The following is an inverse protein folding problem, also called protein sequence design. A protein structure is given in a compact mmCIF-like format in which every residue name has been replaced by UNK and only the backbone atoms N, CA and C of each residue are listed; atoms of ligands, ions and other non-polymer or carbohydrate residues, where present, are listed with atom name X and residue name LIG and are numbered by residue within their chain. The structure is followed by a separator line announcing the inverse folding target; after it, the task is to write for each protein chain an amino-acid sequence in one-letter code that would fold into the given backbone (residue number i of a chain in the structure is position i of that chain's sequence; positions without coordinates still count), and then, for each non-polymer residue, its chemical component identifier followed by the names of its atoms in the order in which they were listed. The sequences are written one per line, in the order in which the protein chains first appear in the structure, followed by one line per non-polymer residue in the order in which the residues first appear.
data_IF_213651792319
#
_entry.id   IF_213651792319
#
_cell.length_a   1.000
_cell.length_b   1.000
_cell.length_c   1.000
_cell.angle_alpha   90.00
_cell.angle_beta   90.00
_cell.angle_gamma   90.00
#
_symmetry.space_group_name_H-M   'P 1'
#
loop_
_entity.id
_entity.type
_entity.pdbx_description
1 polymer ?
#
# COMPACT_ATOMS: atom_id res chain seq x y z
N UNK A 1 11.48 -17.46 -2.54
CA UNK A 1 11.90 -16.04 -2.62
C UNK A 1 11.03 -15.51 -3.35
N UNK A 2 10.31 -14.43 -3.48
CA UNK A 2 9.50 -13.64 -4.32
C UNK A 2 10.36 -13.13 -4.68
N UNK A 3 10.85 -13.10 -6.24
CA UNK A 3 11.49 -12.06 -7.12
C UNK A 3 10.27 -11.20 -7.39
N UNK A 4 10.64 -9.81 -6.49
CA UNK A 4 10.41 -8.72 -7.14
C UNK A 4 10.90 -7.94 -8.61
N UNK A 5 10.22 -8.87 -9.31
CA UNK A 5 10.22 -8.27 -10.63
C UNK A 5 9.74 -6.93 -11.71
N UNK A 6 8.68 -6.86 -10.78
CA UNK A 6 7.89 -5.54 -11.57
C UNK A 6 7.44 -4.52 -10.28
N UNK A 7 8.34 -4.67 -9.49
CA UNK A 7 8.10 -3.35 -8.17
C UNK A 7 9.40 -2.95 -8.42
N UNK A 8 9.48 -1.06 -8.85
CA UNK A 8 10.82 -0.94 -9.17
C UNK A 8 10.31 0.69 -9.47
N UNK A 9 11.11 1.28 -8.89
CA UNK A 9 11.10 3.03 -8.92
C UNK A 9 11.26 3.47 -11.09
N UNK A 10 10.21 4.36 -11.40
CA UNK A 10 10.07 4.48 -12.58
C UNK A 10 11.33 4.74 -13.22
N UNK A 11 12.61 5.19 -13.00
CA UNK A 11 13.66 5.12 -13.85
C UNK A 11 14.64 3.83 -13.36
N UNK A 12 14.33 2.57 -13.03
CA UNK A 12 14.62 1.82 -12.87
C UNK A 12 14.34 0.57 -13.81
N UNK A 13 12.77 0.61 -14.92
CA UNK A 13 11.87 0.10 -15.10
C UNK A 13 12.32 -0.34 -16.40
N UNK A 14 12.18 -1.53 -17.30
CA UNK A 14 12.49 -2.01 -18.42
C UNK A 14 10.89 -1.19 -19.59
N UNK A 15 11.68 -0.74 -21.00
CA UNK A 15 10.48 -0.45 -21.75
C UNK A 15 9.06 -1.18 -21.54
N UNK A 16 9.62 -2.79 -21.25
CA UNK A 16 8.01 -3.95 -21.33
C UNK A 16 7.33 -3.12 -19.97
N UNK A 17 7.92 -2.69 -19.07
CA UNK A 17 7.14 -2.86 -17.83
C UNK A 17 6.47 -1.35 -17.63
N UNK A 18 7.11 -0.17 -18.67
CA UNK A 18 6.83 0.86 -18.44
C UNK A 18 5.58 1.09 -19.44
N UNK A 19 5.34 0.27 -20.27
CA UNK A 19 4.47 0.15 -21.70
C UNK A 19 3.19 -0.43 -21.06
N UNK A 20 3.15 -0.98 -19.72
CA UNK A 20 2.15 -1.72 -18.89
C UNK A 20 1.42 -0.51 -17.60
N UNK A 21 2.47 0.58 -17.57
CA UNK A 21 1.69 1.37 -16.56
C UNK A 21 0.57 1.92 -17.11
N UNK A 22 -0.53 1.78 -16.31
CA UNK A 22 -1.48 2.09 -16.31
C UNK A 22 -1.92 3.58 -16.18
N UNK A 23 -2.50 4.57 -17.74
CA UNK A 23 -2.14 6.27 -17.09
C UNK A 23 -2.77 6.83 -16.01
N UNK A 24 -2.86 7.61 -15.50
CA UNK A 24 -3.24 8.21 -14.15
C UNK A 24 -4.25 9.26 -14.76
N UNK A 25 -5.05 9.48 -13.87
CA UNK A 25 -6.22 10.40 -14.01
C UNK A 25 -6.12 11.91 -12.80
N UNK A 26 -6.54 12.91 -13.52
CA UNK A 26 -7.05 14.06 -12.62
C UNK A 26 -8.36 13.71 -12.16
N UNK A 27 -8.80 14.55 -10.95
CA UNK A 27 -10.34 14.79 -10.54
C UNK A 27 -11.28 14.88 -11.90
N UNK A 28 -11.34 15.34 -12.89
CA UNK A 28 -11.79 15.94 -14.03
C UNK A 28 -11.31 14.64 -14.88
N UNK A 29 -11.65 13.55 -14.58
CA UNK A 29 -11.31 12.69 -15.41
C UNK A 29 -9.87 12.70 -16.91
N UNK A 30 -9.44 13.56 -16.98
CA UNK A 30 -8.31 14.06 -18.04
C UNK A 30 -6.83 13.45 -17.62
N UNK A 31 -6.32 12.87 -18.72
CA UNK A 31 -4.90 12.09 -18.71
C UNK A 31 -3.92 12.80 -18.06
N UNK A 32 -3.77 12.15 -16.49
CA UNK A 32 -2.42 12.58 -16.20
C UNK A 32 -0.66 12.47 -16.48
N UNK A 33 -0.01 13.04 -16.82
CA UNK A 33 1.65 13.01 -17.19
C UNK A 33 2.10 12.24 -15.67
N UNK A 34 2.85 11.44 -16.44
CA UNK A 34 3.62 10.58 -15.81
C UNK A 34 5.19 11.28 -15.28
N UNK A 35 4.87 11.56 -14.25
CA UNK A 35 6.13 12.65 -13.56
C UNK A 35 7.36 11.64 -13.04
N UNK A 36 8.59 11.82 -13.40
CA UNK A 36 9.64 10.99 -12.67
C UNK A 36 10.32 12.05 -11.66
N UNK A 37 9.89 11.71 -10.36
CA UNK A 37 10.62 11.96 -9.41
C UNK A 37 11.35 11.34 -8.50
N UNK A 38 12.83 11.45 -9.32
CA UNK A 38 13.71 10.76 -8.95
C UNK A 38 13.82 11.55 -7.64
N UNK A 39 14.04 12.33 -6.89
CA UNK A 39 13.92 12.79 -5.53
C UNK A 39 13.06 12.21 -4.63
N UNK A 40 11.96 11.70 -4.91
CA UNK A 40 11.15 11.25 -4.25
C UNK A 40 11.37 9.47 -3.62
N UNK A 41 12.51 8.80 -4.43
CA UNK A 41 12.31 7.56 -4.57
C UNK A 41 13.14 7.26 -2.80
N UNK A 42 11.92 6.33 -2.55
CA UNK A 42 11.83 5.36 -1.50
C UNK A 42 11.07 6.25 -0.33
N UNK A 43 9.99 7.45 -0.74
CA UNK A 43 8.79 8.25 0.06
C UNK A 43 7.83 7.72 -0.88
N UNK A 44 7.96 8.14 -2.57
CA UNK A 44 6.74 7.65 -3.46
C UNK A 44 7.60 7.09 -4.44
N UNK A 45 6.82 6.95 -5.93
CA UNK A 45 7.69 6.40 -6.83
C UNK A 45 8.01 5.11 -7.05
N UNK A 46 7.24 4.05 -6.10
CA UNK A 46 7.26 2.38 -5.88
C UNK A 46 5.78 2.43 -7.24
N UNK A 47 6.41 1.93 -7.96
CA UNK A 47 5.32 1.21 -9.11
C UNK A 47 5.23 -0.23 -8.90
N UNK A 48 4.33 -1.47 -8.89
CA UNK A 48 3.84 -2.80 -8.65
C UNK A 48 2.63 -2.99 -9.56
N UNK A 49 2.46 -4.15 -9.84
CA UNK A 49 1.71 -4.84 -10.34
C UNK A 49 1.04 -5.79 -8.96
N UNK A 50 -0.80 -5.27 -8.81
CA UNK A 50 -1.30 -5.87 -8.48
C UNK A 50 -0.72 -7.18 -7.34
N UNK A 51 -0.59 -8.54 -8.42
CA UNK A 51 0.36 -9.60 -7.64
C UNK A 51 1.14 -9.83 -6.98
N UNK A 52 2.02 -8.43 -6.94
CA UNK A 52 3.52 -8.37 -6.38
C UNK A 52 2.91 -7.77 -4.93
N UNK A 53 1.98 -6.90 -5.28
CA UNK A 53 1.49 -6.14 -3.79
C UNK A 53 0.99 -7.12 -3.13
N UNK A 54 0.11 -8.28 -3.38
CA UNK A 54 -0.50 -9.08 -2.73
C UNK A 54 0.36 -10.02 -2.52
N UNK A 55 1.51 -10.14 -2.86
CA UNK A 55 2.75 -11.14 -2.87
C UNK A 55 3.43 -10.44 -1.32
N UNK A 56 3.13 -8.96 -1.14
CA UNK A 56 3.97 -8.59 0.28
C UNK A 56 3.19 -8.28 1.00
N UNK A 57 1.80 -8.13 0.72
CA UNK A 57 0.87 -8.11 1.93
C UNK A 57 0.86 -10.01 2.34
N UNK A 58 0.66 -11.29 1.35
CA UNK A 58 0.73 -12.56 2.31
C UNK A 58 2.10 -12.14 2.61
N UNK A 59 3.41 -11.76 2.58
CA UNK A 59 4.51 -11.70 3.51
C UNK A 59 4.06 -11.13 4.90
N UNK A 60 3.52 -10.18 4.94
CA UNK A 60 3.08 -9.34 5.73
C UNK A 60 2.64 -9.82 6.91
N UNK A 61 1.89 -11.23 6.26
CA UNK A 61 1.23 -11.68 7.55
C UNK A 61 1.78 -13.22 7.62
N UNK A 62 2.86 -13.91 6.93
CA UNK A 62 3.30 -15.10 7.39
C UNK A 62 4.32 -15.02 8.68
N UNK A 63 3.96 -15.41 9.82
CA UNK A 63 5.08 -15.80 10.55
C UNK A 63 6.30 -16.57 10.50
N UNK A 64 6.00 -17.17 9.04
CA UNK A 64 7.33 -17.88 8.36
C UNK A 64 8.33 -17.50 7.32
N UNK A 65 7.89 -16.30 7.18
CA UNK A 65 8.84 -15.90 5.80
C UNK A 65 9.88 -15.35 6.66
N UNK A 66 11.04 -15.46 5.69
CA UNK A 66 12.42 -15.36 6.23
C UNK A 66 12.73 -13.94 6.56
N UNK A 67 12.24 -13.42 6.10
CA UNK A 67 11.79 -11.42 6.61
C UNK A 67 10.81 -11.35 7.64
N UNK A 68 10.55 -11.94 8.35
CA UNK A 68 9.11 -11.86 9.27
C UNK A 68 9.83 -10.78 10.50
N UNK A 69 10.90 -10.86 11.16
CA UNK A 69 11.84 -9.81 12.45
C UNK A 69 11.57 -8.65 11.58
N UNK A 70 12.12 -8.46 10.35
CA UNK A 70 12.22 -7.25 10.11
C UNK A 70 10.83 -6.40 9.44
N UNK A 71 10.03 -7.43 9.02
CA UNK A 71 8.44 -7.03 9.25
C UNK A 71 7.63 -6.37 10.14
N UNK A 72 8.51 -7.52 11.45
CA UNK A 72 7.27 -7.40 12.42
C UNK A 72 7.61 -5.63 12.95
N UNK A 73 9.05 -5.19 12.95
CA UNK A 73 9.57 -4.49 13.40
C UNK A 73 8.81 -2.94 12.67
N UNK A 74 8.36 -3.18 11.40
CA UNK A 74 7.85 -1.85 10.77
C UNK A 74 5.92 -1.82 11.19
N UNK A 75 5.95 -3.13 11.74
CA UNK A 75 4.13 -2.77 12.31
C UNK A 75 4.14 -2.32 13.20
N UNK A 76 5.09 -2.34 14.45
CA UNK A 76 5.51 -1.98 15.49
C UNK A 76 5.07 -0.29 16.07
N UNK A 77 4.91 0.08 16.83
CA UNK A 77 4.06 1.19 17.13
C UNK A 77 5.43 1.81 17.62
N UNK A 78 6.12 2.99 16.80
CA UNK A 78 7.08 3.64 17.49
C UNK A 78 6.46 5.09 17.68
N UNK A 79 5.53 5.96 17.29
CA UNK A 79 4.85 6.68 17.66
C UNK A 79 3.54 6.88 17.93
N UNK A 80 3.09 7.28 19.39
CA UNK A 80 1.96 7.22 19.40
C UNK A 80 0.94 8.66 18.79
N UNK A 81 -0.14 8.52 18.16
CA UNK A 81 -0.99 9.34 18.10
C UNK A 81 -2.28 9.72 18.52
N UNK A 82 -2.55 8.72 20.27
CA UNK A 82 -3.57 9.25 20.51
C UNK A 82 -4.85 8.03 20.19
N UNK A 83 -5.97 8.28 21.10
CA UNK A 83 -7.18 7.15 21.09
C UNK A 83 -7.02 6.20 20.23
N UNK A 84 -6.02 5.17 20.37
CA UNK A 84 -5.76 3.99 19.53
C UNK A 84 -5.31 3.74 18.09
N UNK A 85 -4.55 5.01 18.05
CA UNK A 85 -3.94 5.39 17.07
C UNK A 85 -2.02 5.41 17.37
N UNK A 86 -1.38 5.32 16.24
CA UNK A 86 -0.04 5.01 16.56
C UNK A 86 0.37 4.80 14.74
N UNK A 87 1.92 5.09 15.09
CA UNK A 87 2.50 5.25 13.57
C UNK A 87 3.80 3.83 14.13
N UNK A 88 3.62 3.08 12.71
CA UNK A 88 4.55 1.86 12.70
C UNK A 88 5.53 2.80 11.10
N UNK A 89 6.68 2.38 11.01
CA UNK A 89 7.59 2.42 9.84
C UNK A 89 6.56 1.71 8.62
N UNK A 90 5.94 3.29 7.69
CA UNK A 90 5.45 3.60 6.72
C UNK A 90 3.86 2.51 6.92
N UNK A 91 3.26 2.11 8.05
CA UNK A 91 1.93 2.15 9.04
C UNK A 91 1.27 3.06 9.52
N UNK A 92 -0.06 3.69 9.52
CA UNK A 92 -0.64 3.80 10.30
C UNK A 92 -1.37 2.62 10.97
N UNK A 93 -0.96 2.61 12.40
CA UNK A 93 -1.79 1.78 13.24
C UNK A 93 -3.06 1.95 14.04
N UNK A 94 -4.43 0.96 13.86
CA UNK A 94 -5.36 1.40 14.75
C UNK A 94 -5.39 0.24 15.41
N UNK A 95 -6.03 0.53 17.15
CA UNK A 95 -6.33 -0.43 18.15
C UNK A 95 -8.00 0.06 18.65
N UNK A 96 -8.94 -0.56 18.65
CA UNK A 96 -10.35 -0.40 19.18
C UNK A 96 -10.45 -1.29 19.55
N UNK A 97 -11.12 -1.65 20.97
CA UNK A 97 -11.66 -2.82 21.44
C UNK A 97 -11.27 -3.98 21.34
N UNK A 98 -10.10 -4.14 21.42
CA UNK A 98 -8.87 -5.63 21.10
C UNK A 98 -8.45 -5.85 19.66
N UNK A 99 -9.38 -4.94 18.54
CA UNK A 99 -9.37 -5.06 17.12
C UNK A 99 -8.10 -4.46 17.03
N UNK A 100 -6.65 -4.63 16.11
CA UNK A 100 -5.70 -4.10 15.62
C UNK A 100 -5.57 -4.18 13.95
N UNK A 101 -5.53 -3.03 13.38
CA UNK A 101 -5.11 -3.24 12.04
C UNK A 101 -4.43 -1.92 11.44
N UNK A 102 -3.29 -2.60 10.20
CA UNK A 102 -2.35 -1.54 9.49
C UNK A 102 -3.37 -1.08 8.65
N UNK A 103 -2.83 0.36 8.59
CA UNK A 103 -3.11 1.11 7.12
C UNK A 103 -2.54 1.68 6.41
N UNK A 104 -1.73 1.61 5.41
CA UNK A 104 -1.37 2.53 4.31
C UNK A 104 -2.07 2.92 3.08
N UNK A 105 -1.71 4.22 3.19
CA UNK A 105 -2.19 5.00 1.49
C UNK A 105 -1.78 5.96 1.27
N UNK A 106 -2.07 6.62 0.05
CA UNK A 106 -0.88 7.13 -0.83
C UNK A 106 -1.37 7.88 -2.13
N UNK A 107 -1.66 9.14 -2.79
CA UNK A 107 -2.04 9.33 -3.93
C UNK A 107 -1.18 10.54 -4.17
N UNK A 108 -1.30 10.30 -6.01
CA UNK A 108 -0.78 11.27 -7.17
C UNK A 108 -2.08 10.94 -7.53
N UNK A 109 -1.47 11.26 -9.16
CA UNK A 109 -2.45 10.56 -10.21
C UNK A 109 -3.14 9.11 -10.32
N UNK A 110 -2.67 8.59 -9.64
CA UNK A 110 -3.06 6.87 -8.45
C UNK A 110 -3.15 6.90 -7.20
N UNK A 111 -4.15 6.40 -6.97
CA UNK A 111 -4.51 6.48 -5.68
C UNK A 111 -4.05 4.73 -5.14
N UNK A 112 -3.84 4.17 -3.70
CA UNK A 112 -3.62 3.20 -3.09
C UNK A 112 -3.92 3.61 -1.78
N UNK A 113 -5.23 2.11 -1.17
CA UNK A 113 -5.49 1.96 -0.08
C UNK A 113 -5.10 0.63 0.94
N UNK A 114 -4.39 0.62 1.41
CA UNK A 114 -4.25 -1.08 2.08
C UNK A 114 -5.07 -0.92 3.17
N UNK A 115 -5.16 -2.21 3.72
CA UNK A 115 -5.90 -2.16 5.42
C UNK A 115 -5.10 -3.50 5.82
N UNK A 116 -4.68 -4.00 6.72
CA UNK A 116 -3.85 -5.94 7.05
C UNK A 116 -4.32 -5.88 8.65
N UNK A 117 -4.96 -6.98 8.99
CA UNK A 117 -5.43 -7.32 10.00
C UNK A 117 -4.54 -8.70 10.43
N UNK A 118 -2.99 -8.56 11.01
CA UNK A 118 -2.09 -9.80 11.09
C UNK A 118 -2.82 -11.35 12.17
N UNK A 119 -3.61 -10.67 12.89
CA UNK A 119 -4.39 -11.59 14.00
C UNK A 119 -5.35 -12.21 13.45
N UNK A 120 -6.44 -11.92 11.92
CA UNK A 120 -7.19 -12.24 11.46
C UNK A 120 -6.45 -12.75 10.15
N UNK A 121 -5.17 -12.81 9.66
CA UNK A 121 -4.04 -13.06 8.71
C UNK A 121 -4.72 -12.41 7.40
N UNK A 122 -5.69 -11.32 7.31
CA UNK A 122 -6.62 -10.94 6.70
C UNK A 122 -5.61 -9.63 5.81
N UNK A 123 -5.84 -9.72 4.42
CA UNK A 123 -5.34 -8.44 4.12
C UNK A 123 -6.12 -7.83 3.06
N UNK A 124 -6.50 -6.43 2.40
CA UNK A 124 -7.00 -5.78 1.51
C UNK A 124 -6.49 -4.51 0.63
N UNK A 125 -6.17 -4.62 -0.84
CA UNK A 125 -5.48 -3.95 -0.77
C UNK A 125 -6.38 -2.81 -2.28
N UNK A 126 -6.64 -1.72 -2.12
CA UNK A 126 -7.28 -1.12 -3.80
C UNK A 126 -6.68 0.22 -4.18
N UNK A 127 -6.23 -0.47 -5.51
CA UNK A 127 -5.65 0.36 -6.49
C UNK A 127 -6.17 1.44 -7.52
N UNK A 128 -6.40 2.20 -7.70
CA UNK A 128 -7.12 3.43 -8.43
C UNK A 128 -6.12 3.99 -9.58
N UNK A 129 -6.69 4.08 -10.83
CA UNK A 129 -5.93 5.17 -11.79
C UNK A 129 -6.43 6.63 -11.79
N UNK A 130 -7.04 7.04 -10.58
CA UNK A 130 -7.11 8.28 -10.20
C UNK A 130 -6.56 8.86 -9.12
N UNK A 131 -6.18 10.16 -8.77
CA UNK A 131 -6.20 10.84 -7.83
C UNK A 131 -7.08 10.74 -6.27
N UNK A 132 -8.33 10.02 -6.32
CA UNK A 132 -9.11 10.19 -5.63
C UNK A 132 -8.93 9.21 -4.47
N UNK A 133 -7.81 9.74 -3.54
CA UNK A 133 -7.85 9.16 -2.50
C UNK A 133 -8.95 8.94 -1.29
N UNK A 134 -10.06 9.63 -0.85
CA UNK A 134 -11.19 9.41 -0.31
C UNK A 134 -11.70 8.31 -0.63
N UNK A 135 -12.41 8.66 -1.72
CA UNK A 135 -12.97 7.50 -2.25
C UNK A 135 -12.43 6.19 -2.56
N UNK A 136 -11.16 5.35 -2.63
CA UNK A 136 -10.72 4.59 -2.72
C UNK A 136 -10.33 4.10 -1.13
N UNK A 137 -10.29 5.36 -0.16
CA UNK A 137 -10.44 4.51 1.25
C UNK A 137 -11.93 4.32 1.58
N UNK A 138 -13.00 5.19 1.63
CA UNK A 138 -14.25 4.18 1.83
C UNK A 138 -14.58 3.20 0.90
N UNK A 139 -13.91 3.25 -0.06
CA UNK A 139 -14.52 1.62 -0.86
C UNK A 139 -13.80 0.66 -0.02
N UNK A 140 -12.56 0.61 0.65
CA UNK A 140 -11.77 0.06 1.09
C UNK A 140 -12.36 -0.36 2.49
N UNK A 141 -12.76 0.97 3.45
CA UNK A 141 -13.60 0.58 4.55
C UNK A 141 -14.56 -0.68 4.59
N UNK A 142 -15.83 0.16 3.14
CA UNK A 142 -17.21 -0.60 3.20
C UNK A 142 -16.56 -1.81 2.65
N UNK A 143 -15.52 -2.55 1.91
CA UNK A 143 -15.42 -3.53 1.52
C UNK A 143 -14.67 -4.20 2.67
N UNK A 144 -13.80 -3.60 3.69
CA UNK A 144 -13.56 -4.39 4.98
C UNK A 144 -14.26 -4.69 5.74
N UNK A 145 -15.53 -3.62 6.27
CA UNK A 145 -16.41 -4.47 7.03
C UNK A 145 -17.56 -4.87 6.24
N UNK A 146 -17.14 -5.58 4.75
CA UNK A 146 -18.66 -6.47 4.70
C UNK A 146 -17.78 -7.56 4.68
N UNK A 147 -16.75 -7.58 4.69
CA UNK A 147 -15.90 -9.18 4.19
C UNK A 147 -15.92 -9.73 5.55
N UNK A 148 -15.90 -10.88 6.10
CA UNK A 148 -15.87 -11.45 6.95
C UNK A 148 -13.91 -11.95 7.32
#
# INVERSE_FOLDING_TARGET
ALAWTDTRPLGGMTQAQFERITPGHTPEQERALSYQYGAFTGAADLYSSLPEVMAFLAAQLDPLHPLHDALVLTQQSHFALGAGRAMGWGWRIRETSGKRWLEMSGAHHHALAVRMDAGQRRALVILSNTANLAAVEEIRDRVWENTP
#
